data_IF_753914227275
#
_entry.id   IF_753914227275
#
_cell.length_a   1.000
_cell.length_b   1.000
_cell.length_c   1.000
_cell.angle_alpha   90.00
_cell.angle_beta   90.00
_cell.angle_gamma   90.00
#
_symmetry.space_group_name_H-M   'P 1'
#
loop_
_entity.id
_entity.type
_entity.pdbx_description
1 polymer ?
#
# COMPACT_ATOMS: atom_id res chain seq x y z
N UNK A 1 35.78 48.88 30.29
CA UNK A 1 34.72 47.80 30.82
C UNK A 1 34.02 46.55 29.78
N UNK A 2 35.01 46.61 28.66
CA UNK A 2 34.19 45.67 27.64
C UNK A 2 35.33 44.17 26.98
N UNK A 3 35.71 43.86 27.80
CA UNK A 3 36.29 42.30 28.07
C UNK A 3 35.80 41.62 28.81
N UNK A 4 34.75 41.92 29.95
CA UNK A 4 34.00 41.55 30.55
C UNK A 4 32.72 40.82 30.03
N UNK A 5 32.10 41.28 29.37
CA UNK A 5 31.08 40.91 28.40
C UNK A 5 31.16 39.44 27.45
N UNK A 6 32.44 39.66 26.61
CA UNK A 6 33.18 38.52 25.80
C UNK A 6 33.14 37.46 26.44
N UNK A 7 33.38 37.09 27.21
CA UNK A 7 34.00 36.07 28.09
C UNK A 7 32.75 35.52 28.73
N UNK A 8 31.36 36.32 28.74
CA UNK A 8 30.42 35.56 29.38
C UNK A 8 29.18 34.99 28.30
N UNK A 9 29.59 35.10 27.36
CA UNK A 9 28.92 34.54 26.22
C UNK A 9 29.57 33.30 25.57
N UNK A 10 30.87 33.17 25.82
CA UNK A 10 31.85 32.21 25.23
C UNK A 10 31.77 31.13 26.04
N UNK A 11 31.40 31.87 27.72
CA UNK A 11 31.01 30.50 28.91
C UNK A 11 29.33 29.89 28.61
N UNK A 12 28.86 30.68 28.25
CA UNK A 12 26.87 30.10 28.10
C UNK A 12 27.44 29.10 26.74
N UNK A 13 27.77 29.81 26.18
CA UNK A 13 27.97 28.97 24.71
C UNK A 13 28.39 27.21 24.92
N UNK A 14 29.81 28.10 25.93
CA UNK A 14 30.20 26.34 25.97
C UNK A 14 29.94 25.02 27.15
N UNK A 15 28.57 25.99 27.93
CA UNK A 15 27.88 25.32 28.78
C UNK A 15 26.48 24.91 28.11
N UNK A 16 26.15 25.64 27.17
CA UNK A 16 24.88 25.39 26.30
C UNK A 16 25.52 23.59 25.11
N UNK A 17 27.14 23.59 24.72
CA UNK A 17 27.79 22.77 24.00
C UNK A 17 27.86 21.08 24.89
N UNK A 18 28.03 21.44 26.56
CA UNK A 18 28.30 20.65 27.20
C UNK A 18 27.04 19.71 27.15
N UNK A 19 25.69 20.84 27.46
CA UNK A 19 24.85 20.41 27.84
C UNK A 19 23.61 19.87 26.77
N UNK A 20 23.98 19.90 25.62
CA UNK A 20 23.46 19.48 24.06
C UNK A 20 24.56 18.32 24.06
N UNK A 21 25.78 18.14 24.56
CA UNK A 21 26.58 17.21 24.26
C UNK A 21 26.64 15.65 25.61
N UNK A 22 26.42 16.40 26.26
CA UNK A 22 25.70 15.35 27.88
C UNK A 22 24.32 15.13 28.19
N UNK A 23 23.66 16.18 27.54
CA UNK A 23 21.62 16.26 27.90
C UNK A 23 21.42 15.32 26.57
N UNK A 24 22.45 15.16 25.37
CA UNK A 24 21.49 13.95 23.89
C UNK A 24 21.85 12.67 23.83
N UNK A 25 22.64 12.37 25.69
CA UNK A 25 22.42 10.86 26.12
C UNK A 25 21.10 11.06 27.00
N UNK A 26 20.74 11.41 27.14
CA UNK A 26 19.86 11.54 28.37
C UNK A 26 17.99 11.41 27.43
N UNK A 27 17.93 12.41 26.25
CA UNK A 27 16.81 12.37 25.39
C UNK A 27 16.80 10.37 24.48
N UNK A 28 17.86 10.45 24.29
CA UNK A 28 17.69 8.50 24.09
C UNK A 28 17.14 7.82 25.35
N UNK A 29 17.24 7.89 26.19
CA UNK A 29 17.31 7.01 27.31
C UNK A 29 16.07 7.62 27.68
N UNK A 30 15.06 8.44 27.81
CA UNK A 30 13.81 8.57 27.55
C UNK A 30 12.92 8.33 26.56
N UNK A 31 13.37 8.34 25.11
CA UNK A 31 13.20 7.69 24.49
C UNK A 31 12.64 6.02 24.47
N UNK A 32 13.74 5.50 25.47
CA UNK A 32 13.74 4.06 25.60
C UNK A 32 12.83 3.63 26.48
N UNK A 33 13.08 4.84 27.88
CA UNK A 33 11.72 4.21 28.60
C UNK A 33 9.72 4.54 28.29
N UNK A 34 9.80 5.47 27.58
CA UNK A 34 8.72 5.76 26.79
C UNK A 34 7.83 4.67 25.75
N UNK A 35 8.95 3.94 25.21
CA UNK A 35 8.74 2.50 24.80
C UNK A 35 8.75 1.40 25.34
N UNK A 36 8.96 1.30 26.56
CA UNK A 36 8.66 0.40 27.31
C UNK A 36 7.07 0.05 27.88
N UNK A 37 6.42 0.60 27.29
CA UNK A 37 4.45 0.34 27.75
C UNK A 37 3.62 -0.35 26.83
N UNK A 38 3.97 -0.97 25.32
CA UNK A 38 3.92 -1.49 24.50
C UNK A 38 4.06 -2.58 24.19
N UNK A 39 5.23 -3.56 24.81
CA UNK A 39 5.87 -4.40 24.52
C UNK A 39 4.86 -5.50 23.68
N UNK A 40 3.98 -6.23 23.26
CA UNK A 40 3.27 -6.90 23.05
C UNK A 40 4.27 -7.52 21.79
N UNK A 41 4.83 -8.90 21.87
CA UNK A 41 5.55 -9.03 21.13
C UNK A 41 4.69 -9.58 19.89
N UNK A 42 5.08 -8.62 18.91
CA UNK A 42 4.81 -8.67 17.38
C UNK A 42 4.60 -9.73 16.65
N UNK A 43 6.01 -10.55 17.34
CA UNK A 43 6.08 -12.22 16.06
C UNK A 43 4.62 -12.92 16.60
N UNK A 44 3.63 -13.14 17.78
CA UNK A 44 3.36 -13.74 18.23
C UNK A 44 1.93 -13.33 17.87
N UNK A 45 1.60 -12.68 17.32
CA UNK A 45 0.00 -12.06 16.53
C UNK A 45 0.09 -12.85 15.09
N UNK A 46 -0.87 -13.58 15.05
CA UNK A 46 -1.40 -14.61 14.01
C UNK A 46 -2.03 -13.73 13.46
N UNK A 47 -1.14 -14.44 11.78
CA UNK A 47 -1.49 -14.28 10.44
C UNK A 47 -2.74 -14.01 9.97
N UNK A 48 -2.96 -12.87 9.07
CA UNK A 48 -4.67 -12.41 9.46
C UNK A 48 -4.96 -13.89 8.78
N UNK A 49 -4.38 -14.43 7.80
CA UNK A 49 -4.83 -15.69 6.78
C UNK A 49 -5.34 -16.53 7.82
N UNK A 50 -4.65 -16.87 9.01
CA UNK A 50 -5.25 -17.93 10.25
C UNK A 50 -6.52 -17.37 10.55
N UNK A 51 -7.10 -16.73 10.75
CA UNK A 51 -8.65 -16.41 10.67
C UNK A 51 -9.41 -16.55 9.80
N UNK A 52 -8.90 -17.72 8.62
CA UNK A 52 -10.18 -18.53 7.89
C UNK A 52 -11.32 -19.12 8.44
N UNK A 53 -12.09 -18.35 7.66
CA UNK A 53 -13.41 -18.80 7.19
C UNK A 53 -14.09 -20.53 8.32
N UNK A 54 -14.78 -20.47 8.97
CA UNK A 54 -15.33 -21.68 9.36
C UNK A 54 -16.84 -21.20 9.07
N UNK A 55 -17.60 -21.58 7.83
CA UNK A 55 -19.20 -21.62 7.46
C UNK A 55 -19.45 -22.58 7.44
N UNK A 56 -20.06 -22.92 9.08
CA UNK A 56 -21.17 -23.70 8.86
C UNK A 56 -22.54 -23.04 8.39
N UNK A 57 -22.60 -24.55 7.24
CA UNK A 57 -23.71 -24.09 6.83
C UNK A 57 -24.49 -24.19 7.71
N UNK A 58 -25.46 -23.89 8.72
CA UNK A 58 -26.91 -24.56 9.27
C UNK A 58 -27.84 -23.31 8.66
N UNK A 59 -28.30 -25.07 8.06
CA UNK A 59 -30.14 -24.83 7.54
C UNK A 59 -30.95 -23.57 8.64
N UNK A 60 -31.29 -22.43 7.60
CA UNK A 60 -32.10 -21.46 8.24
C UNK A 60 -33.52 -21.82 8.33
N UNK A 61 -33.68 -21.74 9.35
CA UNK A 61 -35.58 -22.00 9.80
C UNK A 61 -35.72 -20.28 9.97
N UNK A 62 -36.79 -20.51 9.32
CA UNK A 62 -37.79 -19.15 9.68
C UNK A 62 -37.68 -17.58 9.12
N UNK A 63 -38.60 -16.94 8.73
CA UNK A 63 -38.22 -16.36 8.09
C UNK A 63 -38.67 -14.82 8.71
N UNK A 64 -38.27 -14.40 10.05
CA UNK A 64 -38.33 -13.30 10.66
C UNK A 64 -37.73 -12.99 11.82
N UNK A 65 -36.09 -13.17 11.75
CA UNK A 65 -35.35 -12.44 12.82
C UNK A 65 -34.56 -11.97 11.61
N UNK A 66 -34.35 -10.64 11.50
CA UNK A 66 -33.02 -10.44 10.96
C UNK A 66 -32.31 -9.51 11.81
N UNK A 67 -31.15 -10.11 11.55
CA UNK A 67 -30.52 -9.24 12.90
C UNK A 67 -29.73 -7.90 11.89
N UNK A 68 -29.83 -6.79 12.68
CA UNK A 68 -29.48 -5.47 12.42
C UNK A 68 -27.61 -5.75 11.85
N UNK A 69 -27.24 -6.52 11.47
CA UNK A 69 -26.16 -6.60 11.15
C UNK A 69 -25.22 -6.78 9.80
N UNK A 70 -24.40 -5.33 10.19
CA UNK A 70 -23.54 -5.39 8.92
C UNK A 70 -22.91 -6.40 7.93
N UNK A 71 -23.62 -7.77 8.46
CA UNK A 71 -22.79 -9.40 7.96
C UNK A 71 -24.10 -9.29 6.85
N UNK A 72 -25.13 -8.71 7.04
CA UNK A 72 -26.02 -8.91 6.10
C UNK A 72 -26.24 -8.13 4.55
N UNK A 73 -25.26 -7.73 4.36
CA UNK A 73 -25.59 -6.93 2.70
C UNK A 73 -24.83 -7.94 1.54
N UNK A 74 -25.87 -8.49 1.02
CA UNK A 74 -25.77 -9.50 -0.05
C UNK A 74 -25.08 -9.13 -1.00
N UNK A 75 -24.38 -9.24 -1.80
CA UNK A 75 -23.61 -8.76 -2.88
C UNK A 75 -24.84 -8.33 -3.83
N UNK A 76 -25.01 -7.20 -4.76
CA UNK A 76 -25.89 -6.74 -5.25
C UNK A 76 -25.30 -7.86 -6.28
N UNK A 77 -26.94 -8.66 -6.76
CA UNK A 77 -26.78 -9.40 -7.80
C UNK A 77 -26.67 -8.79 -9.28
N UNK A 78 -26.05 -7.93 -9.75
CA UNK A 78 -24.87 -7.57 -10.41
C UNK A 78 -24.65 -8.85 -11.18
N UNK A 79 -25.23 -9.84 -11.88
CA UNK A 79 -24.77 -10.38 -13.65
C UNK A 79 -23.74 -9.22 -14.23
N UNK A 80 -22.22 -9.06 -14.04
CA UNK A 80 -22.03 -8.33 -15.09
C UNK A 80 -21.71 -9.50 -16.37
N UNK A 81 -23.26 -9.14 -16.81
CA UNK A 81 -22.76 -9.14 -18.38
C UNK A 81 -21.97 -8.37 -19.13
N UNK A 82 -21.20 -8.98 -19.23
CA UNK A 82 -19.71 -8.32 -19.81
C UNK A 82 -19.85 -8.01 -21.60
N UNK A 83 -20.41 -7.32 -21.75
CA UNK A 83 -21.06 -6.45 -22.84
C UNK A 83 -20.00 -5.97 -23.66
N UNK A 84 -19.03 -6.95 -24.34
CA UNK A 84 -17.84 -6.90 -25.54
C UNK A 84 -18.31 -5.88 -26.36
N UNK A 85 -17.90 -4.76 -26.62
CA UNK A 85 -18.43 -3.90 -27.76
C UNK A 85 -17.12 -4.58 -29.05
N UNK A 86 -18.40 -4.91 -29.69
CA UNK A 86 -17.65 -5.76 -30.62
C UNK A 86 -17.50 -4.21 -31.62
N UNK A 87 -16.55 -3.58 -31.99
CA UNK A 87 -16.65 -2.24 -33.09
C UNK A 87 -15.57 -3.38 -34.10
N UNK A 88 -16.77 -3.66 -35.06
CA UNK A 88 -16.51 -3.87 -36.11
C UNK A 88 -14.97 -3.52 -36.95
N UNK A 89 -14.06 -4.02 -37.75
CA UNK A 89 -12.98 -3.78 -38.01
C UNK A 89 -11.85 -4.69 -38.25
N UNK A 90 -12.41 -5.44 -39.40
CA UNK A 90 -11.07 -6.13 -40.39
C UNK A 90 -10.04 -6.06 -39.66
N UNK A 91 -9.03 -6.81 -39.43
CA UNK A 91 -7.61 -6.81 -39.09
C UNK A 91 -7.23 -8.23 -38.69
N UNK A 92 -6.95 -9.58 -39.20
CA UNK A 92 -6.27 -10.39 -38.65
C UNK A 92 -5.13 -10.69 -37.88
N UNK A 93 -5.50 -10.73 -36.62
CA UNK A 93 -4.28 -10.97 -35.68
C UNK A 93 -5.14 -12.16 -34.54
N UNK A 94 -4.46 -13.16 -34.28
CA UNK A 94 -5.24 -14.18 -33.12
C UNK A 94 -5.51 -13.51 -31.55
N UNK A 95 -6.17 -12.83 -31.64
CA UNK A 95 -6.16 -11.91 -30.32
C UNK A 95 -6.71 -13.33 -29.73
N UNK A 96 -6.57 -14.40 -28.50
CA UNK A 96 -6.78 -14.48 -27.00
C UNK A 96 -7.43 -14.25 -26.54
N UNK A 97 -8.80 -14.20 -26.17
CA UNK A 97 -10.04 -13.54 -25.48
C UNK A 97 -8.56 -13.48 -23.91
N UNK A 98 -8.07 -12.79 -23.90
CA UNK A 98 -7.27 -12.47 -22.32
C UNK A 98 -9.02 -12.84 -21.04
N UNK A 99 -8.42 -14.29 -20.54
CA UNK A 99 -9.85 -14.60 -19.32
C UNK A 99 -9.45 -13.66 -18.45
N UNK A 100 -10.82 -12.80 -17.75
CA UNK A 100 -10.48 -11.71 -16.95
C UNK A 100 -9.71 -12.24 -15.81
N UNK A 101 -8.77 -11.53 -15.70
CA UNK A 101 -7.34 -11.81 -14.52
C UNK A 101 -8.58 -11.95 -12.55
N UNK A 102 -8.27 -12.98 -12.52
CA UNK A 102 -8.67 -13.21 -11.40
C UNK A 102 -7.53 -13.71 -10.02
N UNK A 103 -8.33 -13.96 -8.64
CA UNK A 103 -6.82 -14.26 -7.77
C UNK A 103 -6.31 -15.99 -8.22
N UNK A 104 -7.37 -17.09 -8.60
CA UNK A 104 -7.09 -18.10 -9.40
C UNK A 104 -6.22 -18.17 -10.88
N UNK A 105 -6.45 -17.01 -11.89
CA UNK A 105 -5.14 -17.20 -12.78
C UNK A 105 -4.14 -16.59 -12.62
N UNK A 106 -4.44 -15.37 -12.24
CA UNK A 106 -2.79 -14.01 -12.13
C UNK A 106 -2.56 -14.02 -11.02
N UNK A 107 -2.51 -14.76 -10.28
CA UNK A 107 -2.15 -15.14 -8.67
C UNK A 107 -1.23 -16.36 -8.51
N UNK A 108 0.14 -16.74 -8.53
CA UNK A 108 0.76 -17.51 -7.32
C UNK A 108 0.57 -18.15 -6.45
N UNK A 109 -0.34 -18.78 -5.84
CA UNK A 109 -0.70 -18.92 -4.70
C UNK A 109 0.76 -20.12 -3.96
N UNK A 110 1.62 -20.54 -5.03
CA UNK A 110 2.80 -21.83 -4.28
C UNK A 110 4.08 -21.16 -4.02
N UNK A 111 4.12 -19.12 -4.53
CA UNK A 111 4.98 -18.38 -3.67
C UNK A 111 4.73 -18.21 -1.77
N UNK A 112 3.57 -18.51 -1.91
CA UNK A 112 2.82 -17.65 -0.38
C UNK A 112 2.68 -19.16 0.69
N UNK A 113 3.59 -19.66 1.21
CA UNK A 113 3.51 -20.69 2.18
C UNK A 113 2.66 -20.11 3.66
N UNK A 114 2.09 -20.51 4.39
CA UNK A 114 1.10 -20.72 5.08
C UNK A 114 1.70 -19.79 6.39
N UNK A 115 3.38 -20.12 6.61
CA UNK A 115 3.92 -19.62 8.04
C UNK A 115 4.22 -18.38 7.54
N UNK A 116 4.82 -17.67 6.77
CA UNK A 116 5.41 -16.63 6.05
C UNK A 116 4.91 -16.11 5.00
N UNK A 117 4.23 -14.90 5.22
CA UNK A 117 3.51 -14.19 4.03
C UNK A 117 4.82 -12.64 3.82
N UNK A 118 5.49 -12.83 2.83
CA UNK A 118 6.82 -11.66 3.10
C UNK A 118 6.58 -11.32 1.41
N UNK A 119 6.95 -9.82 1.56
CA UNK A 119 6.87 -9.18 0.39
C UNK A 119 8.04 -8.55 0.33
N UNK A 120 8.64 -8.38 -0.85
CA UNK A 120 9.78 -7.80 -1.89
C UNK A 120 9.76 -6.70 -2.34
N UNK A 121 10.22 -5.73 -2.28
CA UNK A 121 10.46 -4.42 -2.42
C UNK A 121 11.53 -4.35 -3.45
N UNK A 122 11.11 -3.89 -4.77
CA UNK A 122 12.48 -3.48 -5.78
C UNK A 122 13.20 -2.83 -5.43
N UNK A 123 14.38 -2.77 -5.66
CA UNK A 123 15.55 -1.64 -5.31
C UNK A 123 15.15 -0.29 -6.07
N UNK A 124 15.58 0.90 -5.52
CA UNK A 124 15.55 2.13 -6.71
C UNK A 124 16.32 2.19 -7.31
N UNK A 125 15.53 2.76 -8.65
CA UNK A 125 16.31 2.71 -10.19
C UNK A 125 17.61 3.15 -10.20
N UNK A 126 18.07 2.97 -10.67
CA UNK A 126 19.87 3.14 -10.65
C UNK A 126 19.71 4.88 -11.52
N UNK A 127 21.16 5.54 -11.18
CA UNK A 127 21.12 6.71 -11.64
C UNK A 127 21.11 6.99 -13.31
N UNK A 128 19.99 7.54 -13.83
CA UNK A 128 19.75 8.57 -15.19
C UNK A 128 20.58 8.55 -15.34
N UNK A 129 20.94 9.04 -17.11
CA UNK A 129 21.93 9.76 -17.76
C UNK A 129 22.46 10.79 -17.06
N UNK A 130 21.85 11.66 -16.20
CA UNK A 130 22.63 12.89 -15.79
C UNK A 130 23.11 12.56 -14.27
N UNK A 131 22.86 11.83 -14.02
CA UNK A 131 23.78 11.06 -12.11
C UNK A 131 22.75 11.53 -11.28
N UNK A 132 21.23 11.85 -11.46
CA UNK A 132 20.53 11.67 -10.02
C UNK A 132 19.28 10.64 -10.58
N UNK A 133 19.26 10.30 -9.16
CA UNK A 133 18.02 9.05 -9.04
C UNK A 133 16.44 9.85 -9.65
N UNK A 134 15.59 8.38 -10.37
CA UNK A 134 14.40 8.64 -10.70
C UNK A 134 13.57 9.56 -9.96
N UNK A 135 12.18 10.20 -9.98
CA UNK A 135 11.80 10.90 -8.81
C UNK A 135 11.11 9.86 -8.45
N UNK A 136 10.69 10.32 -6.65
CA UNK A 136 10.42 9.73 -5.85
C UNK A 136 9.38 10.18 -5.03
N UNK A 137 7.83 9.87 -4.82
CA UNK A 137 7.20 11.18 -4.39
C UNK A 137 7.40 10.69 -3.17
N UNK A 138 6.79 11.80 -2.18
CA UNK A 138 6.91 11.79 -0.37
C UNK A 138 5.61 10.52 -0.51
N UNK A 139 5.05 10.49 -0.91
CA UNK A 139 3.69 9.61 -0.55
C UNK A 139 4.22 8.35 -0.46
N UNK A 140 5.10 7.69 -2.20
CA UNK A 140 5.46 6.77 -2.46
C UNK A 140 6.22 6.07 -1.66
N UNK A 141 7.19 7.23 -1.21
CA UNK A 141 8.27 6.73 0.12
C UNK A 141 8.03 6.31 1.41
N UNK A 142 6.63 7.09 1.63
CA UNK A 142 6.20 6.85 2.87
C UNK A 142 5.47 5.29 2.60
N UNK A 143 5.13 4.61 1.59
CA UNK A 143 4.30 3.35 1.37
C UNK A 143 5.41 2.43 1.54
N UNK A 144 6.30 2.43 0.92
CA UNK A 144 7.54 2.17 0.94
C UNK A 144 8.25 1.66 2.05
N UNK A 145 8.70 2.45 2.79
CA UNK A 145 9.27 2.72 4.45
C UNK A 145 8.36 1.76 4.75
N UNK A 146 6.52 2.34 5.26
CA UNK A 146 5.79 1.50 6.09
C UNK A 146 5.96 -0.16 6.04
N UNK A 147 6.01 -0.81 4.61
CA UNK A 147 6.15 -1.81 4.47
C UNK A 147 7.64 -2.65 4.44
N UNK A 148 8.36 -2.18 3.86
CA UNK A 148 10.36 -2.19 4.85
C UNK A 148 10.14 -2.39 6.09
N UNK A 149 9.41 -1.41 7.17
CA UNK A 149 9.60 -1.34 8.69
C UNK A 149 8.97 -2.39 9.11
N UNK A 150 7.91 -3.09 8.05
CA UNK A 150 6.92 -4.34 8.44
C UNK A 150 7.80 -5.36 9.14
N UNK A 151 7.05 -6.21 9.65
CA UNK A 151 7.47 -7.78 9.63
C UNK A 151 7.57 -8.86 8.77
N UNK A 152 6.51 -8.03 7.36
CA UNK A 152 6.35 -8.68 6.41
C UNK A 152 7.69 -8.65 5.33
N UNK A 153 8.91 -7.55 5.35
CA UNK A 153 9.54 -7.00 4.40
C UNK A 153 10.68 -8.56 4.10
N UNK A 154 10.60 -8.56 3.16
CA UNK A 154 12.22 -9.46 2.68
C UNK A 154 13.08 -8.82 1.87
N UNK A 155 14.39 -9.13 2.39
CA UNK A 155 15.64 -8.74 1.19
C UNK A 155 15.71 -9.81 -0.13
N UNK A 156 15.44 -10.95 0.21
CA UNK A 156 15.27 -11.85 -1.00
C UNK A 156 14.31 -12.10 -1.49
N UNK A 157 14.16 -12.32 -2.74
CA UNK A 157 12.98 -12.07 -4.00
C UNK A 157 12.56 -13.75 -3.43
N UNK A 158 13.37 -14.77 -3.49
CA UNK A 158 13.01 -15.96 -3.73
C UNK A 158 11.82 -16.54 -2.75
N UNK A 159 12.13 -15.73 -1.37
CA UNK A 159 11.09 -16.15 -0.21
C UNK A 159 10.24 -14.92 -0.42
N UNK A 160 9.73 -14.26 -1.45
CA UNK A 160 8.70 -13.02 -1.50
C UNK A 160 7.35 -14.51 -2.31
N UNK A 161 6.51 -13.57 -0.99
CA UNK A 161 4.88 -13.87 -2.31
C UNK A 161 4.30 -12.76 -2.56
N UNK A 162 4.52 -11.80 -2.53
CA UNK A 162 4.51 -10.48 -3.43
C UNK A 162 5.51 -9.51 -3.22
N UNK A 163 5.33 -8.60 -4.75
CA UNK A 163 6.40 -7.75 -5.55
C UNK A 163 5.71 -6.45 -4.98
N UNK A 164 6.50 -5.37 -4.34
CA UNK A 164 6.24 -3.96 -5.14
C UNK A 164 7.39 -3.05 -5.40
N UNK A 165 6.77 -2.49 -6.16
CA UNK A 165 7.72 -1.73 -7.20
C UNK A 165 9.06 -0.64 -6.36
N UNK A 166 9.62 -0.61 -7.21
CA UNK A 166 10.69 0.83 -6.43
C UNK A 166 10.68 2.13 -7.56
N UNK A 167 9.29 1.80 -8.61
CA UNK A 167 9.16 2.66 -9.43
C UNK A 167 7.90 3.50 -8.82
N UNK A 168 7.68 4.61 -8.83
CA UNK A 168 6.54 5.50 -8.04
C UNK A 168 5.36 5.68 -9.16
N UNK A 169 4.24 5.08 -9.39
CA UNK A 169 3.06 4.56 -10.16
C UNK A 169 1.85 5.30 -9.25
N UNK A 170 1.86 5.99 -8.42
CA UNK A 170 1.32 7.01 -7.82
C UNK A 170 0.17 8.02 -8.53
N UNK A 171 0.99 8.62 -9.26
CA UNK A 171 0.72 9.81 -9.76
C UNK A 171 0.97 9.67 -11.51
N UNK A 172 -0.68 9.37 -12.37
CA UNK A 172 -1.00 9.02 -13.76
C UNK A 172 -0.84 10.44 -14.07
N UNK A 173 -1.26 11.83 -13.61
CA UNK A 173 -1.57 12.84 -14.19
C UNK A 173 0.10 13.11 -15.40
N UNK A 174 -0.42 13.90 -16.53
CA UNK A 174 1.08 14.21 -17.41
C UNK A 174 1.80 15.56 -16.74
N UNK A 175 0.85 15.96 -16.21
CA UNK A 175 1.47 17.08 -15.70
C UNK A 175 1.76 17.68 -14.65
N UNK A 176 1.94 16.26 -13.76
CA UNK A 176 2.20 16.17 -12.31
C UNK A 176 3.68 15.97 -12.19
N UNK A 177 4.34 16.71 -11.06
CA UNK A 177 6.01 16.86 -10.77
C UNK A 177 5.93 15.52 -10.44
N UNK A 178 5.53 14.54 -9.69
CA UNK A 178 5.57 12.95 -9.42
C UNK A 178 5.19 12.57 -10.32
N UNK A 179 4.54 12.53 -11.57
CA UNK A 179 4.77 11.91 -13.16
C UNK A 179 6.10 11.34 -13.37
N UNK A 180 6.08 9.60 -13.63
CA UNK A 180 6.59 8.84 -13.69
C UNK A 180 6.43 8.11 -15.31
N UNK A 181 7.57 9.01 -16.46
CA UNK A 181 7.44 8.47 -17.86
C UNK A 181 8.17 7.30 -18.19
N UNK A 182 7.81 6.44 -18.77
CA UNK A 182 8.72 5.63 -19.40
C UNK A 182 9.00 4.27 -18.47
N UNK A 183 7.08 3.74 -18.31
CA UNK A 183 7.15 2.75 -16.79
C UNK A 183 6.62 1.69 -17.75
N UNK A 184 6.29 1.42 -18.93
CA UNK A 184 6.34 0.27 -19.41
C UNK A 184 7.87 -0.33 -19.72
N UNK A 185 9.06 0.55 -20.67
CA UNK A 185 10.33 0.21 -20.52
C UNK A 185 11.17 -0.04 -18.87
N UNK A 186 10.34 0.56 -18.32
CA UNK A 186 11.39 0.39 -16.61
C UNK A 186 10.57 -1.03 -16.22
N UNK A 187 9.70 -1.59 -16.55
CA UNK A 187 9.15 -2.53 -15.96
C UNK A 187 9.62 -3.98 -16.66
N UNK A 188 10.13 -3.83 -17.83
CA UNK A 188 10.83 -4.82 -18.78
C UNK A 188 11.84 -4.87 -18.41
N UNK A 189 12.46 -4.52 -17.69
CA UNK A 189 13.98 -4.38 -17.66
C UNK A 189 13.92 -5.13 -15.84
N UNK A 190 12.99 -5.17 -14.87
CA UNK A 190 12.76 -5.54 -13.55
C UNK A 190 13.06 -7.29 -13.91
N UNK A 191 13.79 -7.84 -13.20
CA UNK A 191 13.90 -9.28 -13.71
C UNK A 191 13.02 -10.52 -12.77
N UNK A 192 12.32 -9.63 -12.06
CA UNK A 192 11.05 -10.47 -11.31
C UNK A 192 9.95 -10.45 -11.88
N UNK A 193 9.80 -9.37 -12.87
CA UNK A 193 8.62 -8.98 -12.90
C UNK A 193 7.35 -9.46 -13.43
N UNK A 194 7.87 -10.88 -14.05
CA UNK A 194 6.47 -11.90 -14.49
C UNK A 194 5.43 -11.56 -15.11
N UNK A 195 5.40 -10.67 -16.16
CA UNK A 195 3.93 -9.67 -16.40
C UNK A 195 3.13 -9.94 -15.52
N UNK A 196 3.59 -8.76 -14.25
CA UNK A 196 2.75 -8.46 -13.11
C UNK A 196 2.71 -9.35 -11.84
N UNK A 197 2.28 -10.79 -12.32
CA UNK A 197 2.15 -11.83 -11.53
C UNK A 197 2.48 -11.80 -9.92
N UNK A 198 1.81 -11.97 -9.18
CA UNK A 198 2.02 -11.36 -7.62
C UNK A 198 2.61 -10.08 -7.48
N UNK A 199 2.50 -9.37 -8.18
CA UNK A 199 2.78 -7.41 -7.87
C UNK A 199 1.42 -6.69 -7.39
N UNK A 200 2.03 -5.84 -6.76
CA UNK A 200 1.27 -4.82 -5.99
C UNK A 200 1.30 -3.53 -7.32
N UNK A 201 0.53 -2.98 -7.75
CA UNK A 201 0.76 -1.78 -8.22
C UNK A 201 0.14 -0.39 -6.96
N UNK A 202 0.28 0.69 -6.92
CA UNK A 202 -0.07 1.57 -5.74
C UNK A 202 -0.29 3.09 -7.33
N UNK A 203 -1.93 2.95 -6.75
CA UNK A 203 -2.21 4.33 -7.60
C UNK A 203 -3.70 5.02 -6.62
N UNK A 204 -3.09 6.55 -6.76
CA UNK A 204 -4.01 7.62 -5.75
C UNK A 204 -4.59 8.28 -6.87
N UNK A 205 -3.87 9.21 -8.07
CA UNK A 205 -4.35 10.24 -8.85
C UNK A 205 -4.69 9.84 -10.27
N UNK A 206 -5.23 9.62 -10.52
CA UNK A 206 -5.72 9.08 -11.84
C UNK A 206 -6.03 9.95 -13.31
N UNK A 207 -5.13 11.21 -13.06
CA UNK A 207 -5.06 12.18 -13.53
C UNK A 207 -5.44 13.18 -13.08
N UNK A 208 -6.18 14.78 -13.65
CA UNK A 208 -6.64 16.11 -13.63
C UNK A 208 -7.19 16.69 -14.49
N UNK A 209 -8.73 16.98 -14.56
CA UNK A 209 -9.51 17.22 -15.52
C UNK A 209 -8.67 18.20 -16.65
N UNK A 210 -9.46 17.97 -17.58
CA UNK A 210 -10.15 16.88 -18.51
C UNK A 210 -9.42 14.84 -18.73
N UNK A 211 -8.45 15.33 -18.17
CA UNK A 211 -8.10 14.00 -19.12
C UNK A 211 -7.54 12.58 -17.64
N UNK A 212 -8.70 12.33 -17.28
CA UNK A 212 -8.65 11.30 -15.70
C UNK A 212 -9.15 9.80 -16.69
N UNK A 213 -7.67 9.58 -16.39
CA UNK A 213 -7.34 7.82 -16.88
C UNK A 213 -8.22 6.90 -15.71
N UNK A 214 -9.17 6.86 -15.95
CA UNK A 214 -10.29 6.64 -14.87
C UNK A 214 -10.20 4.48 -15.12
N UNK A 215 -10.04 4.58 -16.66
CA UNK A 215 -9.65 3.05 -16.90
C UNK A 215 -8.43 1.89 -16.85
N UNK A 216 -7.51 2.85 -16.50
CA UNK A 216 -6.34 1.92 -16.78
C UNK A 216 -4.82 2.79 -15.87
N UNK A 217 -3.69 2.35 -16.07
CA UNK A 217 -2.66 3.75 -15.47
C UNK A 217 -2.06 4.17 -16.68
N UNK A 218 -2.21 4.43 -18.11
CA UNK A 218 -1.69 4.59 -18.95
C UNK A 218 -0.08 3.99 -19.28
N UNK A 219 -0.13 2.45 -18.80
CA UNK A 219 0.16 1.69 -19.29
C UNK A 219 -0.36 -0.07 -18.50
N UNK A 220 0.11 -1.38 -19.44
CA UNK A 220 -0.54 -2.21 -19.16
C UNK A 220 0.09 -2.78 -18.12
N UNK A 221 -0.35 -3.25 -17.00
CA UNK A 221 -0.28 -4.15 -15.95
C UNK A 221 -0.23 -5.86 -15.58
N UNK A 222 -0.46 -6.00 -16.85
CA UNK A 222 -0.42 -7.02 -16.76
C UNK A 222 -1.13 -7.97 -15.79
N UNK A 223 -0.97 -9.20 -15.20
CA UNK A 223 -0.99 -9.87 -13.99
C UNK A 223 -1.30 -9.22 -12.79
N UNK A 224 -0.98 -7.74 -12.49
CA UNK A 224 -0.65 -7.26 -11.66
C UNK A 224 -2.22 -6.97 -10.35
N UNK A 225 -1.86 -7.00 -8.89
CA UNK A 225 -3.12 -6.48 -8.51
C UNK A 225 -2.63 -4.80 -8.46
N UNK A 226 -4.29 -4.54 -8.96
CA UNK A 226 -4.22 -2.57 -8.62
C UNK A 226 -4.79 -2.34 -6.63
N UNK A 227 -3.94 -1.83 -6.15
CA UNK A 227 -4.42 -0.62 -5.00
C UNK A 227 -4.53 0.21 -5.53
N UNK A 228 -5.36 0.92 -5.71
CA UNK A 228 -5.83 2.43 -6.38
C UNK A 228 -7.04 2.94 -5.68
N UNK A 229 -7.10 4.22 -5.30
CA UNK A 229 -7.67 5.01 -5.17
C UNK A 229 -8.92 5.63 -5.85
N UNK A 230 -10.01 5.36 -5.21
CA UNK A 230 -11.58 5.91 -6.51
C UNK A 230 -11.54 5.24 -7.58
N UNK A 231 -11.18 3.66 -7.16
CA UNK A 231 -11.42 2.73 -8.55
C UNK A 231 -13.51 2.10 -8.98
N UNK A 232 -12.83 2.42 -10.09
CA UNK A 232 -14.81 2.52 -10.70
C UNK A 232 -14.88 0.92 -9.97
N UNK A 233 -16.52 0.37 -9.97
CA UNK A 233 -17.41 -0.12 -10.12
C UNK A 233 -16.73 -1.44 -11.26
N UNK A 234 -16.90 -0.57 -12.48
CA UNK A 234 -16.93 -1.18 -13.56
C UNK A 234 -15.19 -2.07 -13.94
N UNK A 235 -14.40 -1.35 -13.25
CA UNK A 235 -12.90 -1.69 -13.77
C UNK A 235 -12.20 -2.58 -12.51
N UNK A 236 -13.17 -2.26 -11.62
CA UNK A 236 -11.95 -3.57 -9.93
C UNK A 236 -12.63 -4.83 -10.17
N UNK A 237 -11.55 -5.61 -9.96
CA UNK A 237 -11.87 -6.75 -10.14
C UNK A 237 -11.93 -7.70 -8.74
N UNK A 238 -13.14 -7.96 -8.42
CA UNK A 238 -13.76 -8.46 -6.72
C UNK A 238 -12.86 -9.46 -6.11
N UNK A 239 -12.18 -9.28 -5.30
CA UNK A 239 -11.24 -10.25 -4.58
C UNK A 239 -10.19 -10.06 -4.97
N UNK A 240 -9.83 -9.37 -6.29
CA UNK A 240 -8.38 -9.05 -6.72
C UNK A 240 -7.16 -8.18 -6.07
N UNK A 241 -8.05 -7.09 -6.93
CA UNK A 241 -7.62 -5.46 -6.88
C UNK A 241 -8.24 -5.49 -5.09
N UNK A 242 -6.90 -4.20 -4.56
CA UNK A 242 -7.74 -3.84 -3.47
C UNK A 242 -7.95 -2.22 -3.82
N UNK A 243 -9.21 -1.59 -3.10
CA UNK A 243 -9.84 -0.25 -2.91
C UNK A 243 -8.99 0.24 -1.86
N UNK A 244 -8.38 1.53 -2.08
CA UNK A 244 -7.67 1.89 -0.95
C UNK A 244 -8.19 3.36 -0.71
N UNK A 245 -7.85 3.93 0.52
CA UNK A 245 -8.08 5.95 0.84
C UNK A 245 -7.04 6.74 -0.57
N UNK A 246 -7.61 7.53 -0.48
CA UNK A 246 -6.88 9.18 -1.25
C UNK A 246 -6.26 9.26 0.05
N UNK A 247 -4.69 9.16 -0.13
CA UNK A 247 -3.66 10.00 1.02
C UNK A 247 -3.16 11.04 0.09
N UNK A 248 -3.47 12.34 1.38
CA UNK A 248 -3.13 13.68 0.83
C UNK A 248 -1.43 13.77 1.23
N UNK A 249 -1.00 14.77 0.25
CA UNK A 249 1.09 14.34 0.25
C UNK A 249 1.26 14.76 1.58
N UNK A 250 0.44 15.81 2.50
CA UNK A 250 0.90 15.59 4.08
C UNK A 250 0.94 15.11 5.16
N UNK A 251 -0.24 13.90 4.79
CA UNK A 251 -0.69 12.72 5.66
C UNK A 251 0.70 12.41 5.91
N UNK A 252 0.74 11.98 7.51
CA UNK A 252 1.85 11.39 8.63
C UNK A 252 1.86 9.99 7.83
N UNK A 253 3.50 9.33 8.35
CA UNK A 253 3.62 8.12 7.45
C UNK A 253 2.89 7.43 9.00
N UNK A 254 3.01 7.92 9.94
CA UNK A 254 2.42 6.95 11.24
C UNK A 254 1.31 8.01 11.79
N UNK A 255 -0.02 7.68 12.17
CA UNK A 255 -0.65 8.38 13.02
C UNK A 255 -0.35 9.46 14.40
N UNK A 256 -1.17 9.71 14.84
CA UNK A 256 -0.70 10.86 15.89
C UNK A 256 -1.08 9.96 17.09
N UNK A 257 -1.73 10.30 18.56
CA UNK A 257 -1.86 9.67 19.58
C UNK A 257 -2.51 8.13 19.34
N UNK A 258 -2.40 7.69 20.04
CA UNK A 258 -2.65 6.23 20.32
C UNK A 258 -5.14 6.58 20.15
N UNK A 259 -5.33 6.37 19.47
CA UNK A 259 -7.06 6.64 19.36
C UNK A 259 -7.47 6.42 20.25
N UNK A 260 -8.49 6.59 21.07
CA UNK A 260 -9.28 7.01 22.54
C UNK A 260 -9.80 5.11 22.54
N UNK A 261 -9.18 4.18 21.86
CA UNK A 261 -9.59 2.95 21.70
C UNK A 261 -9.34 2.05 22.78
N UNK A 262 -9.98 1.95 24.13
CA UNK A 262 -9.36 1.50 25.50
C UNK A 262 -9.11 0.02 25.34
N UNK A 263 -9.87 -0.73 24.86
CA UNK A 263 -9.98 -2.02 24.51
C UNK A 263 -9.91 -2.44 22.97
N UNK A 264 -9.38 -3.74 22.69
CA UNK A 264 -8.82 -4.37 21.65
C UNK A 264 -9.59 -5.60 21.32
N UNK A 265 -10.96 -5.38 20.93
CA UNK A 265 -11.85 -6.38 20.68
C UNK A 265 -12.03 -6.74 19.28
N UNK A 266 -10.27 -7.94 19.61
CA UNK A 266 -9.85 -8.59 18.32
C UNK A 266 -9.94 -10.33 18.83
N UNK A 267 -10.41 -10.98 17.87
CA UNK A 267 -10.68 -10.35 16.34
C UNK A 267 -12.48 -9.93 16.22
N UNK A 268 -12.44 -8.61 16.09
CA UNK A 268 -14.01 -8.42 16.04
C UNK A 268 -14.27 -9.00 13.95
N UNK A 269 -15.43 -9.72 14.20
CA UNK A 269 -15.84 -10.24 13.07
C UNK A 269 -16.44 -9.23 12.32
N UNK A 270 -15.95 -8.56 11.58
CA UNK A 270 -16.60 -7.08 10.68
C UNK A 270 -16.26 -7.52 9.19
N UNK A 271 -17.22 -7.54 8.47
CA UNK A 271 -16.81 -7.56 6.93
C UNK A 271 -16.08 -6.67 6.05
N UNK A 272 -15.82 -5.34 6.58
CA UNK A 272 -14.65 -4.08 6.04
C UNK A 272 -13.41 -4.39 7.27
N UNK A 273 -12.52 -5.29 6.65
CA UNK A 273 -11.22 -4.38 7.19
C UNK A 273 -11.16 -3.35 7.72
N UNK A 274 -11.76 -2.41 6.87
CA UNK A 274 -11.19 -0.86 6.85
C UNK A 274 -12.31 -0.12 6.61
N UNK A 275 -13.10 0.99 6.57
CA UNK A 275 -13.81 2.03 6.21
C UNK A 275 -13.30 3.26 6.09
N UNK A 276 -13.27 3.87 5.34
CA UNK A 276 -12.68 5.40 4.82
C UNK A 276 -14.27 6.20 4.47
N UNK A 277 -14.66 7.47 4.83
CA UNK A 277 -15.10 8.55 4.62
C UNK A 277 -14.11 9.58 3.59
N UNK A 278 -14.78 9.05 2.38
CA UNK A 278 -13.91 10.11 1.72
C UNK A 278 -14.69 11.79 2.06
N UNK A 279 -14.42 12.49 1.48
CA UNK A 279 -14.66 14.23 1.83
C UNK A 279 -14.72 14.51 -0.07
N UNK A 280 -15.57 14.89 -0.63
CA UNK A 280 -15.76 15.06 -2.39
C UNK A 280 -15.76 16.54 -1.58
#
# INVERSE_FOLDING_TARGET
>A
MQAKKRYILVIICCAFLAYCYFGGYRLKWLQTVFRLRVRRNPDTLPCYHQLHYEYVEGEASGPNDMPDDDLYASPPSYEIHYRGSTGDGSGSSTHHPTKPCRMETCFDFSKCGDKNFLVYVYPPEPLNSLGAPPPISQNYQKIISAIQESRYYTTDPERACLFVLGIDTLDRDALSEDFVRNVPSRLQRLPYWNNGRNHIIFNLYSGTWPDYNENGLGFDTGQAILAKASMSIQSHRPGFDVSIPLFHKQFPLRGGNTGFVISNNFPANKKYLLAFKGKR
#
